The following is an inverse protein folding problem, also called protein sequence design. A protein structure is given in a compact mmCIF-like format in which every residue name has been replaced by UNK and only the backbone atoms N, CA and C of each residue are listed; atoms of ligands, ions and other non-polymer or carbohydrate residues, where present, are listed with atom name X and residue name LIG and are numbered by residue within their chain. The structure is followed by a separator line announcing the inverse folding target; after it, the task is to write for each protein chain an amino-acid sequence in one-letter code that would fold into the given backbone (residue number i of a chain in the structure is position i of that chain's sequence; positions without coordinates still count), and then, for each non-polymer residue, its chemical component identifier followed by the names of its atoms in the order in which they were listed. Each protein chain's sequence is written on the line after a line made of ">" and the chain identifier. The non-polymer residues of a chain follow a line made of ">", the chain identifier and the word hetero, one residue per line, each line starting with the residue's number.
data_IF_405912662798
#
_entry.id   IF_405912662798
#
_cell.length_a   1.000
_cell.length_b   1.000
_cell.length_c   1.000
_cell.angle_alpha   90.00
_cell.angle_beta   90.00
_cell.angle_gamma   90.00
#
_symmetry.space_group_name_H-M   'P 1'
#
loop_
_entity.id
_entity.type
_entity.pdbx_description
1 polymer ?
#
# COMPACT_ATOMS: atom_id res chain seq x y z
N UNK A 1 5.37 -21.02 4.80
CA UNK A 1 4.47 -20.12 4.70
C UNK A 1 3.66 -19.59 4.36
N UNK A 2 2.77 -18.40 4.63
CA UNK A 2 2.35 -18.07 3.98
C UNK A 2 2.67 -17.60 2.55
N UNK A 3 1.78 -17.45 1.07
CA UNK A 3 2.11 -16.84 -0.01
C UNK A 3 2.88 -15.14 0.18
N UNK A 4 3.94 -14.99 -0.68
CA UNK A 4 4.14 -13.39 -0.73
C UNK A 4 3.43 -12.34 -1.19
N UNK A 5 3.75 -11.53 -0.93
CA UNK A 5 2.72 -10.44 -1.38
C UNK A 5 4.16 -9.60 -2.80
N UNK A 6 4.84 -9.42 -3.83
CA UNK A 6 5.50 -9.01 -4.35
C UNK A 6 4.51 -7.30 -4.57
N UNK A 7 5.74 -6.06 -4.95
CA UNK A 7 5.21 -4.95 -4.99
C UNK A 7 5.63 -4.05 -5.18
N UNK A 8 5.66 -3.45 -6.62
CA UNK A 8 6.78 -2.28 -7.57
C UNK A 8 6.02 -1.08 -7.56
N UNK A 9 7.10 0.26 -7.66
CA UNK A 9 6.57 1.18 -8.53
C UNK A 9 6.64 0.93 -10.14
N UNK A 10 6.92 0.16 -10.52
CA UNK A 10 7.38 -0.25 -11.94
C UNK A 10 5.69 -1.02 -12.63
N UNK A 11 5.20 -0.48 -13.25
CA UNK A 11 3.95 -0.98 -13.67
C UNK A 11 4.25 -2.47 -14.69
N UNK A 12 5.25 -2.05 -15.29
CA UNK A 12 5.75 -3.07 -16.34
C UNK A 12 5.95 -4.55 -15.70
N UNK A 13 7.02 -4.45 -13.86
CA UNK A 13 6.80 -5.70 -13.13
C UNK A 13 5.77 -6.05 -12.47
N UNK A 14 5.04 -5.33 -12.19
CA UNK A 14 3.77 -5.72 -11.95
C UNK A 14 2.97 -6.77 -12.95
N UNK A 15 2.84 -5.88 -14.08
CA UNK A 15 2.52 -6.81 -15.61
C UNK A 15 2.95 -8.58 -15.84
N UNK A 16 4.66 -8.34 -15.64
CA UNK A 16 5.25 -9.19 -15.85
C UNK A 16 4.98 -10.11 -14.80
N UNK A 17 4.81 -9.86 -13.67
CA UNK A 17 4.54 -10.61 -12.56
C UNK A 17 3.10 -11.03 -12.60
N UNK A 18 2.10 -10.63 -12.44
CA UNK A 18 0.81 -11.12 -13.48
C UNK A 18 1.11 -12.29 -14.70
N UNK A 19 1.92 -12.16 -15.60
CA UNK A 19 1.82 -12.93 -16.40
C UNK A 19 2.73 -14.22 -15.63
N UNK A 20 4.02 -14.52 -15.11
CA UNK A 20 4.77 -15.36 -14.96
C UNK A 20 4.42 -15.85 -13.83
N UNK A 21 3.45 -15.34 -12.47
CA UNK A 21 2.97 -15.96 -11.57
C UNK A 21 1.59 -15.41 -10.84
N UNK A 22 0.90 -15.76 -11.83
CA UNK A 22 -0.62 -14.86 -11.25
C UNK A 22 -1.16 -14.77 -10.21
N UNK A 23 -0.63 -16.31 -9.26
CA UNK A 23 -1.20 -16.48 -8.08
C UNK A 23 -0.30 -15.92 -6.95
N UNK A 24 0.95 -15.43 -7.29
CA UNK A 24 1.24 -14.36 -6.19
C UNK A 24 0.94 -13.24 -6.40
N UNK A 25 0.23 -12.94 -4.87
CA UNK A 25 -0.50 -11.30 -4.81
C UNK A 25 0.45 -10.47 -4.93
N UNK A 26 -0.31 -8.94 -5.84
CA UNK A 26 0.40 -7.64 -6.53
C UNK A 26 0.31 -6.83 -5.70
N UNK A 27 0.78 -5.54 -5.06
CA UNK A 27 0.68 -4.37 -4.69
C UNK A 27 1.00 -3.38 -5.57
N UNK A 28 0.30 -2.29 -5.62
CA UNK A 28 1.07 -0.72 -6.54
C UNK A 28 1.69 0.28 -5.44
N UNK A 29 3.01 -0.01 -5.85
CA UNK A 29 3.71 1.55 -5.01
C UNK A 29 3.39 2.45 -5.52
N UNK A 30 2.72 3.47 -5.40
CA UNK A 30 2.67 4.65 -5.72
C UNK A 30 3.45 5.38 -4.86
N UNK A 31 3.97 6.99 -5.21
CA UNK A 31 4.42 8.43 -4.36
C UNK A 31 3.30 9.11 -4.05
N UNK A 32 2.06 9.43 -4.65
CA UNK A 32 1.60 9.87 -4.55
C UNK A 32 -0.26 9.75 -5.27
N UNK A 33 -1.06 10.23 -4.06
CA UNK A 33 -2.76 9.51 -4.87
C UNK A 33 -3.51 10.68 -5.75
N UNK A 34 -2.18 11.05 -6.69
CA UNK A 34 -3.21 12.22 -7.80
C UNK A 34 -3.43 11.66 -8.66
N UNK A 35 -2.90 10.68 -9.26
CA UNK A 35 -3.14 10.05 -10.74
C UNK A 35 -4.48 8.69 -10.52
N UNK A 36 -4.80 8.17 -11.71
CA UNK A 36 -5.78 6.93 -11.55
C UNK A 36 -5.22 5.90 -11.39
N UNK A 37 -4.52 6.13 -9.97
CA UNK A 37 -4.63 4.73 -9.16
C UNK A 37 -5.07 3.46 -9.40
N UNK A 38 -6.62 3.94 -9.21
CA UNK A 38 -7.80 2.68 -9.00
C UNK A 38 -7.61 1.61 -10.60
N UNK A 39 -7.60 2.37 -11.66
CA UNK A 39 -7.15 2.24 -13.02
C UNK A 39 -6.26 0.77 -12.86
N UNK A 40 -5.21 1.78 -12.40
CA UNK A 40 -3.72 1.21 -12.64
C UNK A 40 -3.86 -0.29 -11.92
N UNK A 41 -4.44 -0.26 -10.48
CA UNK A 41 -5.01 -1.27 -9.83
C UNK A 41 -5.94 -2.48 -10.37
N UNK A 42 -6.95 -2.17 -11.00
CA UNK A 42 -7.97 -2.93 -11.58
C UNK A 42 -6.81 -3.59 -13.14
N UNK A 43 -6.01 -2.79 -13.67
CA UNK A 43 -5.91 -3.21 -14.92
C UNK A 43 -4.42 -4.11 -14.15
N UNK A 44 -3.54 -4.37 -13.86
CA UNK A 44 -2.16 -4.72 -13.19
C UNK A 44 -2.77 -6.04 -12.34
N UNK A 45 -4.33 -6.18 -11.74
CA UNK A 45 -4.93 -7.23 -10.81
C UNK A 45 -4.00 -6.96 -9.40
N UNK A 46 -4.18 -6.42 -9.07
CA UNK A 46 -3.11 -5.52 -7.47
C UNK A 46 -4.90 -5.83 -6.70
N UNK A 47 -4.24 -6.34 -5.49
CA UNK A 47 -5.03 -6.34 -4.18
C UNK A 47 -4.36 -5.68 -3.16
N UNK A 48 -3.45 -4.53 -3.26
CA UNK A 48 -3.27 -3.92 -2.80
C UNK A 48 -2.17 -2.71 -2.89
N UNK A 49 -2.64 -1.38 -2.34
CA UNK A 49 -1.94 -0.14 -2.82
C UNK A 49 -1.26 0.55 -1.75
N UNK A 50 -0.07 0.56 -2.05
CA UNK A 50 1.23 1.22 -1.23
C UNK A 50 1.59 2.81 -1.39
N UNK A 51 1.61 3.73 0.01
CA UNK A 51 1.65 5.04 -0.48
C UNK A 51 2.47 5.73 0.56
N UNK A 52 3.35 6.76 -0.14
CA UNK A 52 4.05 7.45 0.88
C UNK A 52 3.26 7.95 2.18
N UNK A 53 3.79 7.76 3.04
CA UNK A 53 2.77 8.25 4.52
C UNK A 53 2.55 9.71 4.76
N UNK A 54 3.69 10.31 3.97
CA UNK A 54 3.53 11.68 3.92
C UNK A 54 2.58 12.57 2.80
N UNK A 55 1.97 11.58 1.98
CA UNK A 55 1.26 11.94 0.97
C UNK A 55 -0.44 11.48 1.57
N UNK A 56 -0.40 10.94 2.98
CA UNK A 56 -1.88 10.67 3.59
C UNK A 56 -2.48 11.90 4.11
N UNK A 57 -3.51 12.01 4.51
CA UNK A 57 -4.32 12.08 5.44
C UNK A 57 -5.78 11.94 5.29
N UNK A 58 -6.64 12.10 6.39
CA UNK A 58 -7.98 11.90 6.46
C UNK A 58 -9.15 10.70 4.79
N UNK A 59 -8.91 12.20 4.48
CA UNK A 59 -9.88 12.30 3.32
C UNK A 59 -9.17 11.60 1.85
N UNK A 60 -7.83 11.85 2.05
CA UNK A 60 -7.33 10.29 0.91
C UNK A 60 -7.24 8.94 1.23
N UNK A 61 -7.16 8.43 2.73
CA UNK A 61 -6.89 7.56 2.83
C UNK A 61 -8.41 7.12 2.77
N UNK A 62 -9.67 7.43 3.36
CA UNK A 62 -11.34 6.91 3.02
C UNK A 62 -11.11 6.62 1.51
N UNK A 63 -10.36 7.67 0.57
CA UNK A 63 -10.92 7.40 -0.70
C UNK A 63 -10.05 5.90 -1.06
N UNK A 64 -8.92 5.91 -0.78
CA UNK A 64 -8.76 4.30 -0.87
C UNK A 64 -9.66 3.11 -0.89
N UNK A 65 -9.98 3.06 0.68
CA UNK A 65 -11.04 2.24 1.34
C UNK A 65 -12.27 2.13 0.67
N UNK A 66 -12.93 3.56 0.80
CA UNK A 66 -14.30 3.18 -0.60
C UNK A 66 -13.84 2.79 -1.80
N UNK A 67 -12.60 2.73 -2.26
CA UNK A 67 -12.47 2.32 -3.57
C UNK A 67 -12.41 0.54 -3.20
N UNK A 68 -12.42 -0.15 -1.84
CA UNK A 68 -11.97 -1.51 -2.00
C UNK A 68 -10.54 -2.16 -1.22
N UNK A 69 -9.89 -1.11 -1.48
CA UNK A 69 -8.40 -1.53 -1.64
C UNK A 69 -8.00 -1.42 -0.25
N UNK A 70 -7.28 -2.17 0.43
CA UNK A 70 -6.42 -1.75 1.57
C UNK A 70 -5.19 -1.34 1.37
N UNK A 71 -5.23 -0.49 2.08
CA UNK A 71 -4.11 0.78 2.13
C UNK A 71 -2.69 0.43 2.99
N UNK A 72 -1.21 0.22 2.53
CA UNK A 72 -0.33 0.25 3.17
C UNK A 72 0.48 1.72 2.81
N UNK A 73 1.27 2.29 4.04
CA UNK A 73 1.88 2.90 4.03
C UNK A 73 3.37 3.18 4.44
N UNK A 74 4.33 3.52 3.48
CA UNK A 74 5.55 3.59 3.83
C UNK A 74 6.17 4.89 4.04
N UNK A 75 7.67 5.26 4.52
CA UNK A 75 7.50 4.64 5.72
C UNK A 75 7.99 5.60 7.05
N UNK A 76 6.98 6.03 7.39
CA UNK A 76 6.57 6.22 8.89
C UNK A 76 7.61 5.22 9.77
N UNK A 77 8.19 6.58 10.90
CA UNK A 77 9.59 6.02 11.35
C UNK A 77 9.13 6.74 12.94
N UNK A 78 8.20 7.25 13.01
CA UNK A 78 7.61 7.27 14.29
C UNK A 78 6.23 6.83 14.57
N UNK A 79 5.69 6.20 15.89
CA UNK A 79 4.80 5.55 16.61
C UNK A 79 3.63 6.45 16.00
N UNK A 80 3.61 7.94 16.48
CA UNK A 80 2.84 8.59 16.58
C UNK A 80 2.27 8.66 15.08
N UNK A 81 2.45 8.99 14.47
CA UNK A 81 2.14 8.67 12.98
C UNK A 81 1.47 7.26 12.48
N UNK A 82 2.36 6.55 12.99
CA UNK A 82 1.62 5.17 12.72
C UNK A 82 0.44 5.01 13.19
N UNK A 83 0.22 5.29 14.31
CA UNK A 83 -0.86 5.31 15.01
C UNK A 83 -2.52 6.54 14.27
N UNK A 84 -2.04 7.59 13.70
CA UNK A 84 -2.72 8.08 13.02
C UNK A 84 -2.90 8.13 11.71
N UNK A 85 -2.11 7.13 11.19
CA UNK A 85 -2.58 6.27 9.97
C UNK A 85 -3.71 4.88 9.97
N UNK A 86 -3.48 4.08 11.10
CA UNK A 86 -4.11 2.75 11.30
C UNK A 86 -5.35 3.79 11.77
N UNK A 87 -5.67 4.64 12.61
CA UNK A 87 -7.28 5.75 13.15
C UNK A 87 -7.29 6.32 12.07
N UNK A 88 -7.00 6.28 10.54
CA UNK A 88 -7.60 6.32 9.18
C UNK A 88 -7.80 5.71 8.35
N UNK A 89 -7.28 3.96 8.79
CA UNK A 89 -7.41 2.72 8.04
C UNK A 89 -6.69 2.49 6.99
N UNK A 90 -5.47 3.01 7.31
CA UNK A 90 -4.48 1.79 6.70
C UNK A 90 -4.24 0.79 7.05
N UNK A 91 -4.19 -0.45 6.49
CA UNK A 91 -3.65 -2.05 7.45
C UNK A 91 -2.68 -2.14 7.50
N UNK A 92 -1.61 -1.28 6.96
CA UNK A 92 -0.05 -1.93 7.66
C UNK A 92 0.94 -0.44 7.22
N UNK A 93 2.06 -0.42 7.71
CA UNK A 93 3.42 0.21 7.89
C UNK A 93 4.08 -0.56 7.20
N UNK A 94 5.05 0.35 6.67
CA UNK A 94 6.53 -0.60 6.56
C UNK A 94 7.17 0.51 7.42
N UNK A 95 8.38 0.19 7.99
CA UNK A 95 9.13 1.44 8.45
C UNK A 95 10.50 0.95 9.04
N UNK A 96 11.67 1.70 8.99
CA UNK A 96 12.53 1.34 9.32
C UNK A 96 12.67 1.14 10.79
N UNK A 97 12.49 1.73 11.66
CA UNK A 97 12.31 1.08 13.17
C UNK A 97 11.32 0.00 13.69
N UNK A 98 10.77 -0.86 13.37
CA UNK A 98 10.15 -2.26 13.39
C UNK A 98 9.41 -2.06 15.04
N UNK A 99 10.74 -2.23 15.76
CA UNK A 99 10.82 -2.30 17.38
C UNK A 99 9.75 -1.30 18.04
N UNK A 100 10.15 0.04 17.37
CA UNK A 100 8.86 1.17 17.74
C UNK A 100 7.64 1.01 17.32
N UNK A 101 7.02 0.10 16.72
CA UNK A 101 5.36 -0.24 16.55
C UNK A 101 4.79 -1.14 17.04
N UNK A 102 5.85 -1.67 17.75
CA UNK A 102 5.18 -3.24 18.65
C UNK A 102 4.11 -2.75 19.85
N UNK A 103 3.52 -3.02 19.69
CA UNK A 103 1.89 -3.06 20.56
C UNK A 103 1.03 -1.36 19.80
N UNK A 104 1.23 -1.34 18.78
CA UNK A 104 -0.02 -0.60 17.75
C UNK A 104 -0.66 -1.77 17.20
#
# INVERSE_FOLDING_TARGET
>A
LPPPLVSSFAERSLAAAREAAPHIARGLLIRSLGGDWAQSMRALGCVTLHCGHRHLNRQRTARVRRAGYPLVAYTPNDRERAQTLFGWGVVSVITDHPGRMIGL
#
